data_IF_518221875379
#
_entry.id   IF_518221875379
#
_cell.length_a   1.000
_cell.length_b   1.000
_cell.length_c   1.000
_cell.angle_alpha   90.00
_cell.angle_beta   90.00
_cell.angle_gamma   90.00
#
_symmetry.space_group_name_H-M   'P 1'
#
loop_
_entity.id
_entity.type
_entity.pdbx_description
1 polymer ?
#
# COMPACT_ATOMS: atom_id res chain seq x y z
N UNK A 1 12.64 -1.95 0.86
CA UNK A 1 13.03 -1.50 1.86
C UNK A 1 12.43 -2.03 3.42
N UNK A 2 12.94 -2.14 4.13
CA UNK A 2 12.49 -2.73 5.54
C UNK A 2 12.22 -1.35 6.19
N UNK A 3 10.72 -0.85 6.64
CA UNK A 3 9.82 0.10 7.68
C UNK A 3 10.68 0.19 8.66
N UNK A 4 11.17 -0.86 9.47
CA UNK A 4 11.39 -0.71 10.95
C UNK A 4 12.82 0.09 11.15
N UNK A 5 13.38 -0.30 9.55
CA UNK A 5 15.17 -0.41 9.60
C UNK A 5 15.13 1.26 8.95
N UNK A 6 14.26 1.58 8.45
CA UNK A 6 14.20 3.00 8.20
C UNK A 6 13.48 4.10 9.22
N UNK A 7 13.22 4.13 10.58
CA UNK A 7 12.90 4.16 11.58
C UNK A 7 13.53 3.78 13.03
N UNK A 8 14.80 2.90 12.51
CA UNK A 8 15.33 2.86 13.57
C UNK A 8 14.64 1.66 14.76
N UNK A 9 14.35 0.84 14.49
CA UNK A 9 12.89 0.46 15.12
C UNK A 9 13.43 -1.45 15.51
N UNK A 10 13.26 -2.13 15.84
CA UNK A 10 12.76 -3.11 16.14
C UNK A 10 11.67 -3.51 16.25
N UNK A 11 11.58 -5.07 15.51
CA UNK A 11 10.24 -5.06 14.77
C UNK A 11 9.38 -5.50 16.13
N UNK A 12 9.61 -5.72 17.25
CA UNK A 12 8.78 -6.00 18.30
C UNK A 12 7.72 -4.56 19.09
N UNK A 13 8.29 -3.16 18.20
CA UNK A 13 8.02 -1.87 18.70
C UNK A 13 6.42 -2.17 18.56
N UNK A 14 6.35 -1.06 19.69
CA UNK A 14 4.69 -0.75 19.76
C UNK A 14 4.32 0.58 19.08
N UNK A 15 2.97 0.69 19.14
CA UNK A 15 2.56 2.06 18.47
C UNK A 15 2.97 3.09 18.83
N UNK A 16 3.29 3.45 20.26
CA UNK A 16 3.65 4.82 21.01
C UNK A 16 5.37 4.83 20.19
N UNK A 17 6.12 3.42 20.47
CA UNK A 17 7.83 3.47 19.94
C UNK A 17 7.38 4.02 18.30
N UNK A 18 6.73 3.22 17.83
CA UNK A 18 6.81 3.72 15.98
C UNK A 18 5.88 5.18 15.84
N UNK A 19 5.57 5.99 16.86
CA UNK A 19 4.78 7.00 16.68
C UNK A 19 6.21 8.24 16.99
N UNK A 20 6.53 7.98 18.37
CA UNK A 20 8.00 8.69 18.64
C UNK A 20 8.70 8.59 17.53
N UNK A 21 9.52 7.45 16.86
CA UNK A 21 10.51 7.20 16.15
C UNK A 21 10.11 8.20 14.97
N UNK A 22 8.65 7.74 14.32
CA UNK A 22 8.31 8.70 13.14
C UNK A 22 8.50 10.49 13.99
N UNK A 23 8.35 10.68 14.45
CA UNK A 23 8.04 12.21 15.22
C UNK A 23 9.66 12.75 15.19
N UNK A 24 10.61 11.98 15.96
CA UNK A 24 11.70 12.00 15.65
C UNK A 24 12.72 12.15 14.52
N UNK A 25 12.23 11.36 13.44
CA UNK A 25 12.85 10.94 12.33
C UNK A 25 12.27 12.29 11.27
N UNK A 26 11.01 12.66 11.14
CA UNK A 26 10.37 13.77 10.67
C UNK A 26 10.84 15.56 10.91
N UNK A 27 11.87 15.49 12.22
CA UNK A 27 12.82 16.89 12.75
C UNK A 27 13.97 16.62 11.67
N UNK A 28 14.23 15.53 11.70
CA UNK A 28 15.54 15.30 10.83
C UNK A 28 15.62 15.55 9.38
N UNK A 29 14.71 15.17 8.92
CA UNK A 29 14.54 15.25 7.09
C UNK A 29 13.00 16.03 6.97
N UNK A 30 13.31 17.06 7.25
CA UNK A 30 12.19 18.21 6.94
C UNK A 30 11.79 18.19 5.33
N UNK A 31 11.02 18.17 4.91
CA UNK A 31 10.21 18.13 3.69
C UNK A 31 10.49 19.25 2.44
N UNK A 32 10.88 20.48 3.20
CA UNK A 32 11.63 21.80 2.36
C UNK A 32 13.08 21.51 2.13
N UNK A 33 13.94 20.42 2.92
CA UNK A 33 15.52 20.30 2.81
C UNK A 33 15.87 18.76 2.22
N UNK A 34 14.73 18.13 2.27
CA UNK A 34 15.20 16.46 2.46
C UNK A 34 13.40 15.50 2.07
N UNK A 35 12.51 16.58 0.91
CA UNK A 35 11.61 15.73 0.27
C UNK A 35 11.87 14.31 0.46
N UNK A 36 12.57 13.79 -0.82
CA UNK A 36 13.00 11.83 -0.32
C UNK A 36 13.09 11.59 0.72
N UNK A 37 13.85 12.01 1.86
CA UNK A 37 13.70 11.26 3.13
C UNK A 37 12.67 11.46 3.90
N UNK A 38 11.98 12.64 3.68
CA UNK A 38 10.27 12.72 4.43
C UNK A 38 9.62 11.56 3.95
N UNK A 39 9.88 11.52 2.77
CA UNK A 39 8.99 10.26 1.90
C UNK A 39 9.05 8.95 2.09
N UNK A 40 10.84 8.72 2.47
CA UNK A 40 11.20 6.94 3.01
C UNK A 40 10.45 7.41 4.56
N UNK A 41 10.55 8.18 5.13
CA UNK A 41 10.35 8.37 6.58
C UNK A 41 8.86 8.01 6.40
N UNK A 42 7.94 8.69 5.98
CA UNK A 42 6.30 8.69 6.03
C UNK A 42 5.88 7.45 5.45
N UNK A 43 6.56 6.92 4.55
CA UNK A 43 6.07 5.67 3.90
C UNK A 43 6.44 4.61 4.90
N UNK A 44 7.38 4.53 5.37
CA UNK A 44 7.55 3.66 6.88
C UNK A 44 6.78 3.91 7.79
N UNK A 45 6.36 4.47 8.16
CA UNK A 45 5.57 5.11 9.40
C UNK A 45 4.11 4.06 8.58
N UNK A 46 3.69 5.05 7.63
CA UNK A 46 2.20 4.22 7.61
C UNK A 46 2.00 2.42 7.36
N UNK A 47 3.13 2.30 6.80
CA UNK A 47 3.82 0.63 7.19
C UNK A 47 3.61 0.18 8.21
N UNK A 48 3.77 1.06 9.75
CA UNK A 48 4.05 0.36 10.46
C UNK A 48 3.31 0.83 11.97
N UNK A 49 1.77 2.10 11.58
CA UNK A 49 1.27 2.53 12.43
C UNK A 49 0.46 1.97 13.58
N UNK A 50 -0.26 0.99 12.76
CA UNK A 50 -0.69 -0.40 13.74
C UNK A 50 -0.26 -1.39 14.15
N UNK A 51 -1.56 -2.61 14.86
CA UNK A 51 -1.02 -3.27 14.96
C UNK A 51 -1.20 -4.77 13.81
N UNK A 52 -2.18 -4.18 13.06
CA UNK A 52 -3.29 -4.93 11.99
C UNK A 52 -2.28 -4.84 10.55
N UNK A 53 -1.49 -3.20 10.60
CA UNK A 53 -0.45 -3.31 9.44
C UNK A 53 1.20 -4.02 9.72
N UNK A 54 1.28 -4.09 11.01
CA UNK A 54 2.79 -4.77 11.14
C UNK A 54 2.46 -6.23 10.88
N UNK A 55 1.08 -7.05 11.27
CA UNK A 55 0.77 -8.21 11.34
C UNK A 55 0.34 -8.52 10.12
N UNK A 56 0.05 -7.77 8.85
CA UNK A 56 -0.15 -7.97 7.59
C UNK A 56 1.12 -8.04 7.11
N UNK A 57 2.04 -7.17 7.15
CA UNK A 57 3.55 -7.14 6.61
C UNK A 57 4.39 -8.13 7.37
N UNK A 58 4.12 -8.87 8.18
CA UNK A 58 5.15 -10.12 8.98
C UNK A 58 4.40 -11.11 7.82
N UNK A 59 3.33 -11.52 7.56
CA UNK A 59 1.76 -12.39 6.94
C UNK A 59 2.59 -12.53 5.70
N UNK A 60 2.49 -11.74 5.80
CA UNK A 60 2.10 -11.17 3.47
C UNK A 60 2.93 -10.48 3.07
N UNK A 61 4.00 -9.92 3.55
CA UNK A 61 5.20 -8.89 3.16
C UNK A 61 5.02 -7.59 2.85
N UNK A 62 5.57 -7.14 2.20
CA UNK A 62 5.30 -5.53 2.06
C UNK A 62 3.85 -5.40 1.13
N UNK A 63 2.86 -4.48 1.24
CA UNK A 63 1.62 -5.05 -0.31
C UNK A 63 1.98 -4.98 -1.60
N UNK A 64 0.78 -6.10 -2.23
CA UNK A 64 1.44 -6.47 -3.64
C UNK A 64 1.05 -5.25 -4.27
N UNK A 65 0.62 -3.99 -4.19
CA UNK A 65 0.74 -2.77 -5.10
C UNK A 65 1.35 -1.97 -4.60
N UNK A 66 2.77 -1.73 -4.81
CA UNK A 66 3.33 -0.79 -4.94
C UNK A 66 3.22 0.46 -6.10
N UNK A 67 2.70 -0.18 -7.48
CA UNK A 67 2.38 0.65 -8.21
C UNK A 67 1.13 0.07 -9.11
N UNK A 68 -0.01 0.67 -9.40
CA UNK A 68 -1.50 0.21 -10.10
C UNK A 68 -0.55 0.08 -11.49
N UNK A 69 0.18 0.73 -12.55
CA UNK A 69 0.24 0.35 -13.79
C UNK A 69 0.48 -1.29 -13.95
N UNK A 70 1.64 -1.44 -13.30
CA UNK A 70 2.54 -2.58 -13.34
C UNK A 70 1.35 -4.03 -12.94
N UNK A 71 0.31 -4.00 -12.33
CA UNK A 71 -1.06 -4.33 -12.08
C UNK A 71 -2.09 -4.16 -13.37
N UNK A 72 -2.21 -3.48 -13.67
CA UNK A 72 -2.53 -3.35 -15.36
C UNK A 72 -2.17 -4.45 -16.72
N UNK A 73 -0.31 -4.26 -16.07
CA UNK A 73 0.62 -4.73 -17.07
C UNK A 73 0.77 -6.38 -17.15
N UNK A 74 0.28 -6.77 -15.67
CA UNK A 74 -0.49 -8.15 -15.36
C UNK A 74 -1.61 -8.82 -15.83
N UNK A 75 -2.83 -7.86 -16.08
CA UNK A 75 -4.19 -8.43 -16.60
C UNK A 75 -3.94 -8.22 -18.24
N UNK A 76 -3.88 -9.71 -18.95
CA UNK A 76 -4.18 -9.99 -20.35
C UNK A 76 -4.87 -9.03 -20.92
N UNK A 77 -4.25 -8.38 -21.74
CA UNK A 77 -5.54 -7.54 -23.10
C UNK A 77 -6.82 -7.73 -23.33
N UNK A 78 -7.00 -9.36 -23.27
CA UNK A 78 -8.26 -9.73 -23.99
C UNK A 78 -9.68 -9.58 -23.06
N UNK A 79 -9.96 -8.21 -23.44
CA UNK A 79 -11.23 -8.06 -23.36
C UNK A 79 -11.95 -8.80 -24.58
N UNK A 80 -12.22 -9.93 -24.27
CA UNK A 80 -12.92 -11.00 -25.17
C UNK A 80 -13.82 -10.57 -25.20
N UNK A 81 -14.56 -9.84 -26.37
CA UNK A 81 -15.38 -9.08 -26.68
C UNK A 81 -17.04 -10.20 -27.02
N UNK A 82 -17.52 -10.79 -25.84
CA UNK A 82 -18.50 -11.58 -26.05
C UNK A 82 -19.89 -11.50 -27.01
N UNK A 83 -19.62 -10.08 -27.69
CA UNK A 83 -20.84 -9.68 -28.64
C UNK A 83 -22.08 -8.95 -27.92
N UNK A 84 -22.74 -8.29 -28.53
CA UNK A 84 -24.22 -7.56 -27.78
C UNK A 84 -24.72 -8.96 -26.73
N UNK A 85 -24.66 -10.13 -27.10
CA UNK A 85 -25.54 -11.28 -27.01
C UNK A 85 -25.85 -11.31 -25.33
N UNK A 86 -24.59 -11.66 -24.34
CA UNK A 86 -24.99 -11.84 -23.29
C UNK A 86 -25.90 -10.56 -22.66
N UNK A 87 -25.19 -9.23 -23.24
CA UNK A 87 -26.33 -8.29 -22.58
C UNK A 87 -27.46 -8.08 -22.85
N UNK A 88 -28.06 -8.25 -24.18
CA UNK A 88 -29.37 -8.53 -24.27
C UNK A 88 -30.37 -9.68 -23.58
N UNK A 89 -29.56 -10.54 -23.51
CA UNK A 89 -30.12 -11.70 -22.52
C UNK A 89 -30.32 -11.10 -21.03
N UNK A 90 -29.90 -10.76 -20.37
CA UNK A 90 -29.88 -9.61 -19.21
C UNK A 90 -31.01 -8.59 -19.48
N UNK A 91 -31.14 -8.19 -20.08
CA UNK A 91 -32.29 -7.15 -20.41
C UNK A 91 -33.68 -7.56 -20.73
N UNK A 92 -33.15 -8.47 -21.21
CA UNK A 92 -34.65 -9.48 -21.06
C UNK A 92 -35.01 -9.85 -20.12
N UNK A 93 -34.35 -10.55 -19.08
CA UNK A 93 -34.45 -10.49 -17.71
C UNK A 93 -35.35 -9.98 -16.87
N UNK A 94 -35.34 -8.87 -16.94
CA UNK A 94 -35.75 -7.58 -16.10
C UNK A 94 -37.08 -7.13 -16.53
N UNK A 95 -37.63 -7.95 -17.88
CA UNK A 95 -39.27 -7.71 -18.25
C UNK A 95 -39.84 -8.55 -18.24
N UNK A 96 -40.10 -9.46 -17.25
CA UNK A 96 -41.05 -10.69 -16.39
C UNK A 96 -41.75 -10.15 -15.89
#
# INVERSE_FOLDING_TARGET
MNPFAVLGLEETADDEAVRAAYLAAIRTSPPDRDPEGFRRIRDAYEALRDTERRLALRLFGPPPLADFAALLDAFPEERRYVGPGPWLNVLREHRG
#
